data_IF_255874227375
#
_entry.id   IF_255874227375
#
_cell.length_a   1.000
_cell.length_b   1.000
_cell.length_c   1.000
_cell.angle_alpha   90.00
_cell.angle_beta   90.00
_cell.angle_gamma   90.00
#
_symmetry.space_group_name_H-M   'P 1'
#
loop_
_entity.id
_entity.type
_entity.pdbx_description
1 polymer ?
#
# COMPACT_ATOMS: atom_id res chain seq x y z
N UNK A 1 -60.00 1.42 45.60
CA UNK A 1 -59.86 0.75 46.70
C UNK A 1 -58.65 -0.38 46.45
N UNK A 2 -57.95 -0.15 47.27
CA UNK A 2 -56.91 -1.39 46.95
C UNK A 2 -57.05 -2.74 47.71
N UNK A 3 -56.55 -3.65 47.18
CA UNK A 3 -55.95 -4.67 48.04
C UNK A 3 -54.20 -5.27 46.96
N UNK A 4 -53.25 -5.67 47.36
CA UNK A 4 -52.56 -5.55 48.52
C UNK A 4 -51.85 -6.95 47.73
N UNK A 5 -50.33 -7.64 47.85
CA UNK A 5 -49.40 -8.08 47.44
C UNK A 5 -49.16 -9.46 48.14
N UNK A 6 -49.65 -10.52 47.55
CA UNK A 6 -48.69 -11.71 48.27
C UNK A 6 -47.05 -11.87 48.06
N UNK A 7 -46.26 -11.68 49.02
CA UNK A 7 -45.11 -12.27 48.53
C UNK A 7 -44.46 -13.57 49.27
N UNK A 8 -44.42 -14.66 48.98
CA UNK A 8 -43.89 -15.97 49.33
C UNK A 8 -43.86 -16.53 47.98
N UNK A 9 -42.87 -17.81 48.05
CA UNK A 9 -41.28 -17.81 48.34
C UNK A 9 -41.04 -19.00 47.94
N UNK A 10 -39.40 -19.37 48.20
CA UNK A 10 -38.97 -20.47 48.33
C UNK A 10 -38.60 -20.77 46.21
N UNK A 11 -37.59 -21.39 46.01
CA UNK A 11 -36.27 -22.05 46.33
C UNK A 11 -35.62 -22.74 45.28
N UNK A 12 -34.22 -21.86 44.99
CA UNK A 12 -33.15 -22.91 44.94
C UNK A 12 -33.65 -23.57 42.84
N UNK A 13 -32.70 -23.89 42.06
CA UNK A 13 -31.65 -24.20 42.42
C UNK A 13 -30.24 -23.51 40.52
N UNK A 14 -29.09 -24.10 40.84
CA UNK A 14 -28.15 -24.12 40.19
C UNK A 14 -27.88 -24.80 38.88
N UNK A 15 -27.27 -24.01 37.84
CA UNK A 15 -26.37 -24.44 36.91
C UNK A 15 -27.29 -24.54 35.43
N UNK A 16 -27.00 -24.76 34.53
CA UNK A 16 -25.68 -25.09 33.36
C UNK A 16 -26.61 -25.05 31.55
N UNK A 17 -25.79 -24.58 31.05
CA UNK A 17 -25.74 -24.89 29.45
C UNK A 17 -26.54 -24.17 28.47
N UNK A 18 -26.21 -23.09 28.08
CA UNK A 18 -25.22 -23.40 26.83
C UNK A 18 -25.90 -24.17 25.49
N UNK A 19 -26.19 -23.70 24.81
CA UNK A 19 -26.16 -24.02 23.06
C UNK A 19 -26.42 -22.57 22.39
N UNK A 20 -25.64 -21.47 21.87
CA UNK A 20 -25.80 -20.56 21.05
C UNK A 20 -25.44 -21.40 19.91
N UNK A 21 -26.20 -21.43 18.44
CA UNK A 21 -25.86 -22.00 17.42
C UNK A 21 -24.92 -21.36 16.57
N UNK A 22 -23.93 -22.44 16.03
CA UNK A 22 -22.61 -21.72 15.17
C UNK A 22 -23.67 -21.30 13.82
N UNK A 23 -23.04 -19.61 13.43
CA UNK A 23 -23.05 -19.49 12.17
C UNK A 23 -21.70 -19.93 11.56
N UNK A 24 -21.86 -21.40 10.72
CA UNK A 24 -20.29 -21.32 10.13
C UNK A 24 -19.94 -20.45 8.58
N UNK A 25 -19.60 -18.88 9.63
CA UNK A 25 -18.55 -18.63 7.90
C UNK A 25 -17.24 -20.14 8.47
N UNK A 26 -16.72 -20.13 7.30
CA UNK A 26 -15.98 -21.10 6.38
C UNK A 26 -14.67 -19.74 7.06
N UNK A 27 -14.06 -20.80 8.14
CA UNK A 27 -12.79 -20.12 8.28
C UNK A 27 -11.66 -20.63 7.26
N UNK A 28 -10.91 -19.86 6.42
CA UNK A 28 -9.78 -19.67 5.84
C UNK A 28 -8.50 -20.47 6.85
N UNK A 29 -8.39 -21.50 6.87
CA UNK A 29 -7.17 -21.80 7.54
C UNK A 29 -6.04 -21.71 7.05
N UNK A 30 -5.24 -20.67 7.55
CA UNK A 30 -3.83 -20.10 7.19
C UNK A 30 -3.25 -21.84 8.15
N UNK A 31 -2.04 -22.48 7.27
CA UNK A 31 -1.53 -23.49 7.93
C UNK A 31 -0.17 -22.69 8.37
N UNK A 32 -0.60 -22.61 9.90
CA UNK A 32 0.63 -22.51 10.58
C UNK A 32 0.41 -21.96 12.41
N UNK A 33 -0.01 -23.82 12.32
CA UNK A 33 0.41 -24.52 14.07
C UNK A 33 1.15 -25.44 14.17
N UNK A 34 2.50 -24.78 13.94
CA UNK A 34 3.73 -24.86 14.67
C UNK A 34 4.88 -23.79 14.46
N UNK A 35 4.81 -23.05 15.80
CA UNK A 35 5.92 -22.00 16.63
C UNK A 35 5.37 -20.80 16.22
N UNK A 36 4.35 -20.75 17.41
CA UNK A 36 3.51 -18.92 17.19
C UNK A 36 4.49 -18.02 18.20
N UNK A 37 5.25 -18.99 19.26
CA UNK A 37 6.46 -18.70 19.64
C UNK A 37 7.69 -18.15 19.11
N UNK A 38 7.97 -18.50 17.90
CA UNK A 38 9.76 -18.44 16.95
C UNK A 38 8.98 -16.90 15.78
N UNK A 39 7.99 -17.19 15.44
CA UNK A 39 7.56 -15.91 14.32
C UNK A 39 7.32 -14.92 15.09
N UNK A 40 6.77 -15.01 16.53
CA UNK A 40 6.76 -13.78 16.88
C UNK A 40 7.69 -13.29 17.31
N UNK A 41 8.81 -14.23 18.02
CA UNK A 41 10.20 -13.76 17.99
C UNK A 41 11.03 -13.04 17.04
N UNK A 42 11.15 -13.68 15.74
CA UNK A 42 11.70 -12.89 14.65
C UNK A 42 10.58 -11.92 14.07
N UNK A 43 9.72 -11.37 14.53
CA UNK A 43 8.94 -10.60 14.35
C UNK A 43 9.38 -8.88 14.93
N UNK A 44 9.32 -9.64 16.09
CA UNK A 44 9.74 -8.43 17.33
C UNK A 44 11.68 -8.42 17.07
N UNK A 45 12.69 -9.22 16.63
CA UNK A 45 13.67 -9.31 16.25
C UNK A 45 13.87 -8.37 14.72
N UNK A 46 13.09 -8.73 14.06
CA UNK A 46 12.68 -7.78 12.69
C UNK A 46 12.06 -6.44 12.76
N UNK A 47 11.27 -6.30 13.84
CA UNK A 47 11.15 -5.32 14.22
C UNK A 47 12.11 -4.39 15.09
N UNK A 48 12.65 -4.74 16.07
CA UNK A 48 13.64 -4.48 16.91
C UNK A 48 15.28 -4.11 16.23
N UNK A 49 15.28 -4.80 14.87
CA UNK A 49 16.70 -4.71 13.96
C UNK A 49 16.16 -3.53 13.21
N UNK A 50 14.86 -3.43 12.48
CA UNK A 50 14.45 -2.29 11.72
C UNK A 50 14.23 -1.33 12.41
N UNK A 51 14.23 -1.12 13.97
CA UNK A 51 14.18 0.01 14.62
C UNK A 51 15.38 0.45 15.28
N UNK A 52 16.59 -0.82 15.22
CA UNK A 52 18.23 0.00 15.81
C UNK A 52 18.61 0.31 14.13
N UNK A 53 18.16 -0.22 12.72
CA UNK A 53 18.56 0.44 12.03
C UNK A 53 18.47 1.42 11.02
N UNK A 54 16.48 1.78 11.55
CA UNK A 54 15.97 2.98 11.20
C UNK A 54 16.71 4.34 11.86
N UNK A 55 16.85 3.82 13.27
CA UNK A 55 17.31 4.80 14.29
C UNK A 55 18.96 4.85 13.51
N UNK A 56 19.72 4.49 13.18
CA UNK A 56 21.01 4.54 12.68
C UNK A 56 21.03 5.30 11.42
N UNK A 57 19.84 5.11 10.64
CA UNK A 57 19.38 5.49 9.01
C UNK A 57 18.79 6.93 9.50
N UNK A 58 17.61 7.37 10.40
CA UNK A 58 17.37 8.26 10.99
C UNK A 58 18.38 9.75 11.00
N UNK A 59 19.57 8.60 12.30
CA UNK A 59 20.41 9.70 13.02
C UNK A 59 21.00 10.08 11.93
N UNK A 60 22.02 8.96 10.48
CA UNK A 60 22.60 9.22 9.61
C UNK A 60 21.78 10.61 8.39
N UNK A 61 20.74 10.67 8.26
CA UNK A 61 19.42 11.28 7.54
C UNK A 61 19.45 12.43 8.07
N UNK A 62 19.18 12.79 9.92
CA UNK A 62 19.31 13.77 10.26
C UNK A 62 20.78 14.77 10.73
N UNK A 63 21.93 14.01 10.67
CA UNK A 63 23.34 14.35 10.70
C UNK A 63 23.36 15.16 9.53
N UNK A 64 23.06 14.31 8.02
CA UNK A 64 23.51 14.91 6.86
C UNK A 64 22.39 16.19 6.36
N UNK A 65 21.23 16.18 6.75
CA UNK A 65 19.48 16.71 6.33
C UNK A 65 19.63 17.84 7.59
N UNK A 66 20.13 17.42 8.72
CA UNK A 66 19.82 18.36 9.58
C UNK A 66 20.31 20.06 9.96
N UNK A 67 22.07 20.30 9.32
CA UNK A 67 22.93 21.49 8.92
C UNK A 67 22.31 22.57 7.60
N UNK A 68 21.41 21.16 6.75
CA UNK A 68 21.41 22.07 5.98
C UNK A 68 19.20 22.08 6.00
N UNK A 69 19.05 21.70 6.26
CA UNK A 69 17.52 21.83 6.82
C UNK A 69 17.10 22.60 8.09
N UNK A 70 18.21 23.07 8.95
CA UNK A 70 17.94 24.26 9.86
C UNK A 70 18.34 25.56 9.48
N UNK A 71 19.51 25.60 8.10
CA UNK A 71 19.63 26.54 7.53
C UNK A 71 18.62 26.86 6.35
N UNK A 72 17.56 26.24 5.88
CA UNK A 72 16.92 26.20 5.06
C UNK A 72 15.50 26.57 5.70
N UNK A 73 15.33 25.98 7.17
CA UNK A 73 14.00 25.73 8.13
C UNK A 73 14.25 27.62 8.75
N UNK A 74 15.79 28.31 8.94
CA UNK A 74 15.65 29.37 9.13
C UNK A 74 15.58 30.43 8.06
N UNK A 75 15.79 30.12 6.86
CA UNK A 75 15.94 31.26 5.99
C UNK A 75 14.40 31.18 5.19
N UNK A 76 14.02 30.02 5.55
CA UNK A 76 12.30 29.73 5.35
C UNK A 76 11.08 30.59 6.59
N UNK A 77 11.91 30.85 7.39
CA UNK A 77 11.13 31.19 8.93
C UNK A 77 10.28 31.21 8.73
N UNK A 78 8.96 31.92 8.94
CA UNK A 78 7.71 31.92 8.99
C UNK A 78 6.57 31.34 7.90
N UNK A 79 7.16 30.89 6.62
CA UNK A 79 6.64 29.89 5.54
C UNK A 79 7.20 28.93 6.05
N UNK A 80 7.57 28.38 6.44
CA UNK A 80 7.94 27.12 6.91
C UNK A 80 6.45 25.93 7.06
N UNK A 81 5.81 26.71 8.12
CA UNK A 81 4.42 26.39 8.65
C UNK A 81 2.95 25.94 7.18
N UNK A 82 3.26 26.76 6.87
CA UNK A 82 2.47 26.87 5.59
C UNK A 82 3.06 25.99 4.45
N UNK A 83 3.82 25.91 4.25
CA UNK A 83 4.46 25.20 3.00
C UNK A 83 4.67 23.28 3.59
N UNK A 84 4.40 22.73 5.11
CA UNK A 84 4.81 22.13 5.41
C UNK A 84 3.08 21.49 5.36
N UNK A 85 2.63 22.39 5.89
CA UNK A 85 0.93 22.26 5.47
C UNK A 85 0.80 21.72 4.31
N UNK A 86 0.53 22.79 3.43
CA UNK A 86 0.31 22.08 2.05
C UNK A 86 0.58 21.15 1.02
N UNK A 87 1.83 20.80 1.71
CA UNK A 87 2.34 19.55 1.79
C UNK A 87 1.69 18.25 2.47
N UNK A 88 1.68 18.70 3.44
CA UNK A 88 0.89 17.62 4.22
C UNK A 88 -0.69 16.85 3.58
N UNK A 89 -1.31 18.51 3.73
CA UNK A 89 -2.71 18.25 2.66
C UNK A 89 -2.63 17.57 1.05
N UNK A 90 -1.86 17.99 -0.06
CA UNK A 90 -0.97 17.39 -0.84
C UNK A 90 -1.06 16.20 -0.91
N UNK A 91 0.14 15.76 -0.09
CA UNK A 91 0.10 14.28 0.07
C UNK A 91 -0.92 13.26 0.67
N UNK A 92 -2.00 13.45 1.26
CA UNK A 92 -3.09 13.23 1.42
C UNK A 92 -3.82 13.09 0.42
N UNK A 93 -3.74 13.82 0.09
CA UNK A 93 -4.78 14.22 -1.93
C UNK A 93 -4.46 12.71 -2.70
N UNK A 94 -2.81 13.22 -2.40
CA UNK A 94 -2.36 12.00 -3.46
C UNK A 94 -2.43 10.51 -2.78
N UNK A 95 -2.53 10.28 -1.78
CA UNK A 95 -2.49 8.94 -1.33
C UNK A 95 -4.08 8.80 -1.78
N UNK A 96 -4.90 9.43 -1.56
CA UNK A 96 -6.60 9.44 -1.98
C UNK A 96 -7.01 8.84 -3.12
N UNK A 97 -6.12 9.59 -4.26
CA UNK A 97 -6.05 9.31 -5.69
C UNK A 97 -5.21 8.22 -5.97
N UNK A 98 -4.17 7.52 -5.25
CA UNK A 98 -3.37 6.23 -5.34
C UNK A 98 -4.41 5.20 -5.41
N UNK A 99 -4.91 5.30 -4.04
CA UNK A 99 -6.06 3.91 -3.99
C UNK A 99 -7.36 4.36 -4.53
N UNK A 100 -7.50 5.23 -5.17
CA UNK A 100 -8.86 5.42 -6.00
C UNK A 100 -9.00 4.78 -7.43
N UNK A 101 -7.23 5.44 -8.11
CA UNK A 101 -7.39 5.44 -9.34
C UNK A 101 -6.46 3.72 -9.33
N UNK A 102 -6.12 2.87 -8.43
CA UNK A 102 -5.89 1.71 -8.55
C UNK A 102 -4.19 1.68 -8.95
N UNK A 103 -3.31 2.78 -9.01
CA UNK A 103 -2.12 3.16 -8.98
C UNK A 103 -1.35 1.88 -8.12
N UNK A 104 -2.20 0.57 -7.56
CA UNK A 104 -1.21 0.03 -6.70
C UNK A 104 -1.01 -0.95 -7.70
N UNK A 105 0.43 -2.20 -7.50
CA UNK A 105 0.50 -3.09 -8.36
C UNK A 105 -0.49 -4.03 -9.14
N UNK A 106 -0.54 -4.39 -9.87
CA UNK A 106 -1.68 -5.25 -9.98
C UNK A 106 -1.66 -6.74 -9.86
N UNK A 107 -2.57 -7.50 -9.45
CA UNK A 107 -1.80 -9.04 -8.96
C UNK A 107 -1.11 -9.52 -10.36
N UNK A 108 -0.79 -10.51 -10.09
CA UNK A 108 0.00 -11.47 -11.21
C UNK A 108 -0.92 -12.14 -12.23
N UNK A 109 -1.68 -12.55 -11.65
CA UNK A 109 -3.25 -12.81 -13.01
C UNK A 109 -3.49 -12.18 -13.65
N UNK A 110 -3.50 -11.00 -13.18
CA UNK A 110 -3.95 -9.80 -14.32
C UNK A 110 -3.18 -9.65 -15.16
N UNK A 111 -1.66 -9.18 -14.94
CA UNK A 111 -0.52 -9.22 -15.79
C UNK A 111 -0.46 -9.94 -16.82
N UNK A 112 -0.69 -11.55 -16.34
CA UNK A 112 -0.60 -12.75 -17.06
C UNK A 112 -1.90 -12.25 -18.06
N UNK A 113 -3.23 -11.78 -18.06
CA UNK A 113 -4.28 -12.04 -18.69
C UNK A 113 -4.47 -10.46 -19.46
N UNK A 114 -3.35 -9.33 -19.54
CA UNK A 114 -3.28 -8.22 -20.36
C UNK A 114 -2.38 -8.54 -21.28
N UNK A 115 -0.97 -9.51 -20.76
CA UNK A 115 0.11 -10.12 -21.73
C UNK A 115 -0.70 -11.12 -22.81
N UNK A 116 -1.57 -12.04 -22.35
CA UNK A 116 -1.78 -12.42 -23.38
C UNK A 116 -3.19 -11.72 -24.43
N UNK A 117 -3.64 -10.86 -23.78
CA UNK A 117 -4.64 -10.42 -24.89
C UNK A 117 -4.27 -9.56 -25.53
N UNK A 118 -3.13 -8.59 -25.37
CA UNK A 118 -2.15 -7.72 -26.05
C UNK A 118 -1.54 -8.79 -26.98
N UNK A 119 -0.64 -9.58 -26.55
CA UNK A 119 -0.45 -10.91 -28.12
C UNK A 119 -1.21 -11.26 -29.06
N UNK A 120 -2.26 -11.73 -28.56
CA UNK A 120 -3.58 -12.09 -29.24
C UNK A 120 -4.32 -11.21 -30.19
N UNK A 121 -3.48 -9.88 -30.00
CA UNK A 121 -4.16 -8.29 -30.70
C UNK A 121 -3.18 -8.14 -31.68
N UNK A 122 -2.21 -8.44 -31.45
CA UNK A 122 -0.82 -7.96 -32.02
C UNK A 122 -0.70 -9.25 -32.79
N UNK A 123 -0.77 -9.58 -32.71
CA UNK A 123 -0.24 -10.98 -33.72
C UNK A 123 -1.76 -11.31 -34.77
N UNK A 124 -2.67 -10.50 -34.95
CA UNK A 124 -3.66 -10.35 -35.81
C UNK A 124 -3.02 -9.36 -36.77
N UNK A 125 -3.04 -9.88 -37.85
CA UNK A 125 -2.56 -8.74 -39.34
C UNK A 125 -3.54 -7.77 -39.50
N UNK A 126 -4.79 -8.03 -39.09
CA UNK A 126 -6.10 -7.20 -39.45
C UNK A 126 -5.84 -5.59 -38.26
N UNK A 127 -5.09 -5.96 -37.46
CA UNK A 127 -4.83 -4.29 -36.10
C UNK A 127 -3.91 -3.20 -36.99
N UNK A 128 -3.16 -3.61 -37.72
CA UNK A 128 -2.19 -2.13 -38.56
C UNK A 128 -3.43 -1.95 -39.44
N UNK A 129 -4.36 -2.54 -40.32
CA UNK A 129 -5.20 -1.61 -41.28
C UNK A 129 -6.32 -0.87 -40.18
N UNK A 130 -6.82 -1.40 -39.20
CA UNK A 130 -7.65 -1.22 -38.51
C UNK A 130 -7.01 0.16 -37.29
N UNK A 131 -5.65 0.11 -36.77
CA UNK A 131 -5.21 1.44 -36.16
C UNK A 131 -5.38 2.30 -37.27
N UNK A 132 -4.96 2.22 -38.59
CA UNK A 132 -4.76 3.26 -39.70
C UNK A 132 -5.83 3.94 -40.23
N UNK A 133 -7.07 3.21 -40.26
CA UNK A 133 -8.69 3.35 -40.49
C UNK A 133 -9.07 4.26 -39.55
N UNK A 134 -8.95 3.87 -38.26
CA UNK A 134 -9.21 4.20 -36.66
C UNK A 134 -9.03 5.49 -36.15
N UNK A 135 -7.67 6.00 -37.05
CA UNK A 135 -6.56 7.13 -36.57
C UNK A 135 -6.64 7.26 -35.36
N UNK A 136 -6.54 5.93 -34.50
CA UNK A 136 -5.91 5.84 -33.26
C UNK A 136 -4.19 5.26 -33.19
N UNK A 137 -3.80 5.61 -34.35
CA UNK A 137 -2.09 5.46 -33.93
C UNK A 137 -1.34 6.20 -33.54
N UNK A 138 -2.16 7.57 -33.03
CA UNK A 138 -1.16 8.78 -32.24
C UNK A 138 -1.31 8.35 -30.85
N UNK A 139 -2.64 7.76 -30.42
CA UNK A 139 -3.15 7.34 -29.32
C UNK A 139 -2.01 6.12 -28.53
N UNK A 140 -1.90 5.31 -29.60
CA UNK A 140 -0.60 4.65 -29.74
C UNK A 140 0.66 4.25 -29.16
N UNK A 141 0.58 5.09 -29.90
CA UNK A 141 2.45 6.14 -30.01
C UNK A 141 2.52 7.14 -28.67
N UNK A 142 1.69 7.68 -28.28
CA UNK A 142 1.72 8.50 -26.97
C UNK A 142 1.68 7.32 -25.55
N UNK A 143 1.18 6.41 -25.47
CA UNK A 143 1.20 5.26 -24.75
C UNK A 143 2.70 4.45 -24.84
N UNK A 144 2.90 4.33 -26.03
CA UNK A 144 4.09 3.62 -26.31
C UNK A 144 5.51 4.95 -25.55
N UNK A 145 4.97 6.60 -26.11
CA UNK A 145 5.99 7.27 -25.19
C UNK A 145 6.11 7.50 -23.82
N UNK A 146 4.58 7.08 -23.24
CA UNK A 146 4.60 6.96 -21.95
C UNK A 146 5.07 5.64 -21.32
N UNK A 147 4.94 4.89 -21.70
CA UNK A 147 5.59 3.37 -21.76
C UNK A 147 6.71 3.39 -20.90
N UNK A 148 7.53 3.68 -22.49
CA UNK A 148 9.08 4.05 -22.29
C UNK A 148 9.36 5.49 -21.04
N UNK A 149 8.51 6.33 -20.93
CA UNK A 149 9.16 7.52 -19.89
C UNK A 149 9.44 6.57 -18.41
N UNK A 150 8.09 5.48 -18.14
CA UNK A 150 8.00 4.70 -17.03
C UNK A 150 9.31 3.42 -16.98
N UNK A 151 9.26 3.38 -17.83
CA UNK A 151 10.93 2.25 -18.35
C UNK A 151 12.09 2.93 -17.71
N UNK A 152 12.21 4.23 -18.31
CA UNK A 152 13.54 5.26 -17.78
C UNK A 152 13.37 5.36 -16.40
N UNK A 153 12.29 5.53 -15.39
CA UNK A 153 12.43 5.75 -14.27
C UNK A 153 12.69 4.78 -13.48
N UNK A 154 12.09 3.50 -13.69
CA UNK A 154 12.58 2.52 -13.31
C UNK A 154 14.21 2.03 -13.22
N UNK A 155 14.71 2.63 -14.33
CA UNK A 155 16.10 2.66 -14.89
C UNK A 155 17.04 3.48 -14.03
N UNK A 156 16.22 4.91 -13.30
CA UNK A 156 17.29 5.58 -12.83
C UNK A 156 16.78 4.89 -11.35
N UNK A 157 15.77 4.66 -10.71
CA UNK A 157 15.98 3.85 -9.80
C UNK A 157 16.30 2.64 -9.36
N UNK A 158 16.37 1.70 -10.40
CA UNK A 158 17.25 0.79 -10.02
C UNK A 158 18.71 1.01 -9.92
N UNK A 159 19.21 2.03 -11.00
CA UNK A 159 20.97 2.48 -10.95
C UNK A 159 21.06 3.43 -9.87
N UNK A 160 19.98 4.06 -8.96
CA UNK A 160 20.15 5.08 -8.09
C UNK A 160 20.58 6.37 -8.22
N UNK A 161 20.49 6.55 -9.20
CA UNK A 161 21.40 7.74 -9.99
C UNK A 161 20.28 8.40 -11.45
N UNK A 162 20.78 10.31 -11.18
CA UNK A 162 19.36 10.66 -11.67
C UNK A 162 19.75 10.96 -13.17
N UNK A 163 21.04 10.77 -13.08
CA UNK A 163 22.54 11.26 -14.65
C UNK A 163 23.26 10.04 -14.91
N UNK A 164 22.92 9.44 -15.68
CA UNK A 164 24.44 8.58 -16.61
C UNK A 164 24.62 7.33 -15.03
N UNK A 165 25.06 6.43 -15.63
CA UNK A 165 25.74 5.41 -14.81
C UNK A 165 27.36 6.05 -14.55
N UNK A 166 27.41 6.08 -13.04
CA UNK A 166 28.35 6.09 -11.87
C UNK A 166 29.57 5.50 -12.95
N UNK A 167 30.47 6.06 -13.28
CA UNK A 167 31.79 5.44 -14.26
C UNK A 167 33.28 5.83 -13.09
N UNK A 168 33.27 5.19 -11.43
CA UNK A 168 34.10 5.52 -10.89
C UNK A 168 34.57 4.14 -10.58
#
# INVERSE_FOLDING_TARGET
>A
MRPAVPASLFRHSLARQALGQQRSAASKRFASSASESQAQKKAQETFASVQKNAGKFFESAQKFLGPAGDKLGNLLGSYRQPLLYNLAVTKEVLKQIYVKEGLQPPNIAAVKSAYASLWSQVSNPALAGNLLKSGELGRVGVYGLQAYGIYKIGEIIGRRSLVGYKLD
#
